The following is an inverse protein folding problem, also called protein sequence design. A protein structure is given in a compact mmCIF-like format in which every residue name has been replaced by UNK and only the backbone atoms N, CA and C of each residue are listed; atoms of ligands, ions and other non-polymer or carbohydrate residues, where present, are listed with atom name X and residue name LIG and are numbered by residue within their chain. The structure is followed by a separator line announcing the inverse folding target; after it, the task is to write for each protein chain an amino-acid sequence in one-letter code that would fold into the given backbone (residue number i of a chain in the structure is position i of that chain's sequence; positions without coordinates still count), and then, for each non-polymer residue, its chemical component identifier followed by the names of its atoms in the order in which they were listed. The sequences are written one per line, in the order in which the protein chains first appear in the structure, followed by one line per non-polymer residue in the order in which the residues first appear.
data_IF_534346498198
#
_entry.id   IF_534346498198
#
_cell.length_a   1.000
_cell.length_b   1.000
_cell.length_c   1.000
_cell.angle_alpha   90.00
_cell.angle_beta   90.00
_cell.angle_gamma   90.00
#
_symmetry.space_group_name_H-M   'P 1'
#
loop_
_entity.id
_entity.type
_entity.pdbx_description
1 polymer ?
#
# COMPACT_ATOMS: atom_id res chain seq x y z
N UNK A 1 -52.73 1.83 17.73
CA UNK A 1 -51.74 1.06 17.06
C UNK A 1 -51.52 1.25 15.20
N UNK A 2 -52.06 1.44 14.45
CA UNK A 2 -52.52 1.72 12.88
C UNK A 2 -51.91 2.40 12.90
N UNK A 3 -51.56 4.17 13.55
CA UNK A 3 -50.72 5.10 12.93
C UNK A 3 -49.10 4.79 13.32
N UNK A 4 -48.99 4.25 14.19
CA UNK A 4 -47.61 4.04 14.99
C UNK A 4 -46.96 2.84 13.33
N UNK A 5 -47.41 1.66 13.43
CA UNK A 5 -47.41 0.65 11.87
C UNK A 5 -47.16 1.48 10.91
N UNK A 6 -48.13 2.51 10.18
CA UNK A 6 -47.72 3.28 9.27
C UNK A 6 -46.81 3.83 9.02
N UNK A 7 -46.12 4.60 9.81
CA UNK A 7 -45.21 5.55 10.04
C UNK A 7 -44.05 4.76 10.37
N UNK A 8 -43.92 4.17 11.24
CA UNK A 8 -42.78 2.86 11.21
C UNK A 8 -42.29 2.17 9.61
N UNK A 9 -43.11 1.70 9.21
CA UNK A 9 -43.54 1.30 7.70
C UNK A 9 -42.67 2.37 6.57
N UNK A 10 -43.15 3.86 6.99
CA UNK A 10 -43.14 4.60 6.06
C UNK A 10 -41.56 5.26 5.88
N UNK A 11 -40.99 5.07 7.65
CA UNK A 11 -39.69 5.48 7.59
C UNK A 11 -38.38 4.67 7.55
N UNK A 12 -38.79 3.17 7.55
CA UNK A 12 -38.20 1.93 7.47
C UNK A 12 -38.23 1.70 5.98
N UNK A 13 -39.27 2.06 4.82
CA UNK A 13 -38.64 1.96 3.64
C UNK A 13 -38.11 3.20 3.05
N UNK A 14 -38.24 4.48 3.74
CA UNK A 14 -37.49 4.95 3.27
C UNK A 14 -35.61 5.36 3.41
N UNK A 15 -35.72 4.55 4.95
CA UNK A 15 -34.11 4.12 4.89
C UNK A 15 -33.24 2.72 4.09
N UNK A 16 -34.31 1.89 3.44
CA UNK A 16 -33.97 0.80 2.87
C UNK A 16 -33.97 1.65 1.32
N UNK A 17 -34.62 2.08 1.30
CA UNK A 17 -34.75 2.45 -0.08
C UNK A 17 -33.24 3.53 -0.76
N UNK A 18 -33.30 4.40 0.56
CA UNK A 18 -31.43 5.26 0.43
C UNK A 18 -30.14 4.29 0.44
N UNK A 19 -30.46 3.04 1.48
CA UNK A 19 -29.44 2.35 1.00
C UNK A 19 -29.09 1.38 -0.21
N UNK A 20 -30.81 1.05 -0.56
CA UNK A 20 -30.34 0.50 -2.07
C UNK A 20 -29.83 0.83 -2.98
N UNK A 21 -30.43 1.97 -2.90
CA UNK A 21 -29.55 3.20 -3.94
C UNK A 21 -28.12 3.23 -3.53
N UNK A 22 -27.66 3.83 -2.72
CA UNK A 22 -26.02 3.60 -2.31
C UNK A 22 -25.45 2.69 -2.65
N UNK A 23 -26.14 1.24 -2.35
CA UNK A 23 -25.47 0.22 -3.04
C UNK A 23 -25.28 -0.28 -4.31
N UNK A 24 -26.27 0.33 -5.26
CA UNK A 24 -26.40 0.62 -6.50
C UNK A 24 -25.52 1.05 -7.22
N UNK A 25 -25.71 2.51 -6.38
CA UNK A 25 -24.51 3.34 -6.99
C UNK A 25 -23.06 3.37 -6.88
N UNK A 26 -22.69 2.58 -5.60
CA UNK A 26 -21.12 1.82 -5.26
C UNK A 26 -20.90 0.22 -6.17
N UNK A 27 -21.86 -0.01 -6.57
CA UNK A 27 -22.02 -1.20 -7.68
C UNK A 27 -21.87 -1.21 -8.93
N UNK A 28 -22.45 0.04 -9.44
CA UNK A 28 -21.97 0.36 -10.58
C UNK A 28 -20.43 1.31 -10.84
N UNK A 29 -20.08 1.71 -9.85
CA UNK A 29 -18.91 2.86 -9.94
C UNK A 29 -17.86 1.50 -9.36
N UNK A 30 -17.83 0.34 -8.92
CA UNK A 30 -17.34 -0.99 -8.73
C UNK A 30 -16.91 -1.25 -10.22
N UNK A 31 -17.92 -1.91 -10.46
CA UNK A 31 -17.71 -2.30 -12.34
C UNK A 31 -16.91 -1.82 -13.42
N UNK A 32 -17.04 -0.05 -13.13
CA UNK A 32 -16.34 0.34 -13.90
C UNK A 32 -14.82 0.85 -14.05
N UNK A 33 -14.59 0.72 -12.39
CA UNK A 33 -13.66 0.89 -12.00
C UNK A 33 -12.85 -0.42 -11.60
N UNK A 34 -11.43 -0.96 -12.60
CA UNK A 34 -10.84 -1.70 -12.67
C UNK A 34 -9.94 -1.78 -11.02
N UNK A 35 -9.95 -3.09 -10.36
CA UNK A 35 -9.23 -3.35 -8.83
C UNK A 35 -7.69 -2.87 -8.93
N UNK A 36 -6.84 -3.00 -10.24
CA UNK A 36 -6.02 -2.70 -10.37
C UNK A 36 -5.70 -1.12 -10.34
N UNK A 37 -6.38 -0.50 -11.10
CA UNK A 37 -6.09 0.88 -11.71
C UNK A 37 -6.53 1.41 -9.86
N UNK A 38 -7.25 1.25 -9.26
CA UNK A 38 -7.91 1.77 -7.40
C UNK A 38 -6.86 1.55 -6.94
N UNK A 39 -5.56 0.43 -6.78
CA UNK A 39 -4.53 0.26 -6.32
C UNK A 39 -3.34 0.83 -6.34
N UNK A 40 -3.62 1.70 -7.32
CA UNK A 40 -2.30 2.12 -8.28
C UNK A 40 -1.44 1.71 -9.02
N UNK A 41 -1.64 0.10 -9.76
CA UNK A 41 -0.65 -0.73 -10.23
C UNK A 41 -0.52 0.02 -11.61
N UNK A 42 -0.80 0.77 -11.97
CA UNK A 42 -0.58 1.81 -13.15
C UNK A 42 0.55 2.79 -12.42
N UNK A 43 0.70 3.07 -11.59
CA UNK A 43 2.19 4.17 -11.17
C UNK A 43 3.17 2.72 -10.83
N UNK A 44 3.18 2.15 -10.46
CA UNK A 44 4.44 1.03 -10.20
C UNK A 44 5.10 1.00 -11.53
N UNK A 45 6.56 0.56 -11.87
CA UNK A 45 7.27 0.09 -12.48
C UNK A 45 7.85 -0.98 -11.95
N UNK A 46 7.40 -2.39 -12.88
CA UNK A 46 8.18 -3.89 -12.16
C UNK A 46 8.84 -4.18 -13.27
N UNK A 47 10.16 -4.18 -12.92
CA UNK A 47 11.81 -4.74 -13.23
C UNK A 47 12.12 -6.08 -12.57
N UNK A 48 12.39 -6.99 -13.84
CA UNK A 48 12.80 -8.08 -13.56
C UNK A 48 14.51 -8.01 -13.16
N UNK A 49 15.03 -8.52 -12.12
CA UNK A 49 16.56 -8.39 -12.10
C UNK A 49 16.89 -9.76 -11.76
N UNK A 50 18.42 -10.21 -12.41
CA UNK A 50 18.75 -11.13 -12.54
C UNK A 50 19.52 -11.38 -10.56
N UNK A 51 19.37 -12.07 -10.09
CA UNK A 51 19.99 -12.44 -8.45
C UNK A 51 20.88 -13.76 -8.81
N UNK A 52 22.14 -13.38 -8.91
CA UNK A 52 23.68 -13.92 -8.49
C UNK A 52 23.81 -15.23 -7.06
N UNK A 53 23.56 -16.14 -7.11
CA UNK A 53 23.13 -16.39 -5.94
C UNK A 53 24.70 -17.37 -5.27
N UNK A 54 25.78 -16.93 -6.20
CA UNK A 54 27.03 -17.44 -5.85
C UNK A 54 27.71 -15.94 -5.07
N UNK A 55 26.87 -15.04 -5.20
CA UNK A 55 27.48 -14.00 -4.36
C UNK A 55 26.54 -14.08 -3.03
N UNK A 56 25.71 -14.75 -2.77
CA UNK A 56 25.25 -14.97 -1.29
C UNK A 56 25.88 -15.50 -0.15
N UNK A 57 26.53 -15.03 0.91
CA UNK A 57 27.61 -15.58 2.07
C UNK A 57 27.26 -15.91 2.94
N UNK A 58 25.63 -15.57 3.45
CA UNK A 58 25.25 -15.94 4.87
C UNK A 58 24.59 -17.47 4.88
N UNK A 59 24.62 -17.82 5.72
CA UNK A 59 23.44 -19.19 6.13
C UNK A 59 22.95 -19.04 7.29
N UNK A 60 21.41 -19.53 7.29
CA UNK A 60 20.42 -19.24 8.77
C UNK A 60 19.75 -20.39 8.81
N UNK A 61 19.19 -20.81 10.31
CA UNK A 61 18.48 -21.24 10.38
C UNK A 61 17.57 -20.66 10.78
N UNK A 62 15.82 -21.65 11.13
CA UNK A 62 14.97 -21.03 11.17
C UNK A 62 14.55 -20.45 10.63
N UNK A 63 14.70 -19.98 8.95
CA UNK A 63 14.21 -19.24 7.92
C UNK A 63 12.63 -19.96 7.50
N UNK A 64 11.65 -19.10 7.57
CA UNK A 64 10.60 -19.94 6.76
C UNK A 64 10.11 -19.13 5.25
N UNK A 65 10.95 -17.82 5.39
CA UNK A 65 10.32 -17.46 3.78
C UNK A 65 11.72 -16.50 3.61
N UNK A 66 12.49 -16.93 2.35
CA UNK A 66 13.39 -15.70 1.68
C UNK A 66 12.74 -14.95 0.11
N UNK A 67 12.81 -13.35 0.79
CA UNK A 67 12.53 -12.82 -0.13
C UNK A 67 13.65 -11.84 -0.56
N UNK A 68 13.98 -11.99 -2.42
CA UNK A 68 15.22 -10.88 -2.73
C UNK A 68 14.48 -9.85 -3.17
N UNK A 69 14.82 -8.37 -3.08
CA UNK A 69 14.20 -7.54 -3.22
C UNK A 69 15.64 -6.17 -3.79
N UNK A 70 15.48 -5.67 -5.24
CA UNK A 70 16.34 -4.78 -5.67
C UNK A 70 16.06 -3.37 -4.64
N UNK A 71 17.12 -3.01 -4.14
CA UNK A 71 17.39 -2.10 -3.05
C UNK A 71 18.19 -1.12 -3.57
N UNK A 72 18.30 -0.03 -4.74
CA UNK A 72 19.03 0.67 -5.50
C UNK A 72 19.86 -0.07 -6.23
N UNK A 73 21.30 -0.30 -6.16
CA UNK A 73 21.74 -1.07 -6.93
C UNK A 73 22.49 -2.29 -6.34
N UNK A 74 21.73 -2.82 -5.10
CA UNK A 74 22.01 -3.62 -4.58
C UNK A 74 20.85 -4.56 -4.42
N UNK A 75 20.84 -6.20 -4.03
CA UNK A 75 20.26 -6.76 -3.97
C UNK A 75 20.30 -7.41 -2.30
N UNK A 76 18.76 -7.02 -1.92
CA UNK A 76 18.65 -7.12 -0.27
C UNK A 76 17.75 -8.81 -0.18
N UNK A 77 17.72 -9.21 0.85
CA UNK A 77 17.61 -10.71 1.14
C UNK A 77 16.24 -10.10 2.60
N UNK A 78 15.10 -10.31 2.42
CA UNK A 78 13.32 -10.31 3.44
C UNK A 78 14.02 -11.74 3.88
N UNK A 79 14.28 -12.02 5.13
CA UNK A 79 14.03 -13.18 6.05
C UNK A 79 12.61 -13.27 6.86
N UNK A 80 12.07 -14.07 6.66
CA UNK A 80 10.97 -13.92 7.57
C UNK A 80 11.20 -15.55 8.74
N UNK A 81 10.89 -15.60 9.87
CA UNK A 81 11.00 -16.85 10.64
C UNK A 81 10.25 -16.18 11.73
N UNK A 82 11.06 -17.69 13.04
CA UNK A 82 10.13 -17.36 14.10
C UNK A 82 10.51 -16.22 15.23
N UNK A 83 11.57 -15.19 15.02
CA UNK A 83 12.29 -14.65 15.34
C UNK A 83 11.79 -13.43 14.83
N UNK A 84 11.17 -12.96 13.84
CA UNK A 84 10.79 -12.07 12.90
C UNK A 84 11.25 -11.63 11.37
N UNK A 85 11.13 -10.55 11.53
CA UNK A 85 11.67 -10.08 9.73
C UNK A 85 13.12 -9.17 9.76
N UNK A 86 14.09 -10.02 9.29
CA UNK A 86 15.62 -9.36 9.05
C UNK A 86 15.60 -9.05 7.59
N UNK A 87 16.58 -7.53 7.54
CA UNK A 87 16.63 -7.28 6.44
C UNK A 87 18.18 -7.39 6.28
N UNK A 88 18.92 -8.18 5.15
CA UNK A 88 20.25 -8.30 4.96
C UNK A 88 20.93 -8.05 3.77
N UNK A 89 22.06 -7.77 3.46
CA UNK A 89 22.82 -7.71 2.41
C UNK A 89 23.36 -9.30 1.72
N UNK A 90 23.82 -9.49 0.96
CA UNK A 90 24.38 -10.63 0.12
C UNK A 90 25.65 -10.97 0.91
N UNK A 91 26.00 -10.57 2.02
CA UNK A 91 26.74 -10.93 3.20
C UNK A 91 26.68 -11.24 4.48
N UNK A 92 25.13 -11.04 4.60
CA UNK A 92 24.30 -11.46 5.88
C UNK A 92 24.30 -9.91 6.84
N UNK A 93 24.70 -8.89 6.26
CA UNK A 93 25.14 -7.90 7.30
C UNK A 93 23.62 -7.20 7.00
N UNK A 94 23.12 -6.60 8.36
CA UNK A 94 21.77 -6.27 8.62
C UNK A 94 22.10 -4.63 7.83
N UNK A 95 20.80 -4.51 7.02
CA UNK A 95 20.25 -3.24 6.09
C UNK A 95 20.15 -1.86 7.03
N UNK A 96 20.94 -0.56 6.40
CA UNK A 96 20.24 0.15 7.24
C UNK A 96 19.15 0.72 6.68
N UNK A 97 18.53 1.66 8.12
CA UNK A 97 17.41 1.89 7.29
C UNK A 97 17.56 3.47 6.19
N UNK A 98 16.67 3.85 5.26
CA UNK A 98 16.87 4.43 4.17
C UNK A 98 17.07 5.82 4.43
N UNK A 99 17.47 6.73 3.65
CA UNK A 99 17.76 7.85 3.87
C UNK A 99 16.47 8.78 3.03
N UNK A 100 16.06 9.88 3.38
CA UNK A 100 15.28 10.59 2.08
C UNK A 100 16.01 10.52 0.48
N UNK A 101 17.30 10.88 -0.07
CA UNK A 101 17.81 10.67 -0.87
C UNK A 101 17.41 9.39 -1.61
N UNK A 102 17.95 8.40 -1.06
CA UNK A 102 17.62 6.75 -1.55
C UNK A 102 16.20 6.88 -1.75
N UNK A 103 15.33 7.15 -0.57
CA UNK A 103 14.00 6.88 -0.84
C UNK A 103 13.95 7.91 -2.21
N UNK A 104 13.74 8.95 -3.07
CA UNK A 104 13.20 9.26 -3.91
C UNK A 104 13.51 8.86 -4.92
N UNK A 105 14.92 7.97 -4.32
CA UNK A 105 15.93 7.69 -6.33
C UNK A 105 14.92 6.92 -6.05
N UNK A 106 14.74 5.51 -5.07
CA UNK A 106 13.78 3.95 -5.37
C UNK A 106 12.30 4.73 -6.24
N UNK A 107 11.66 5.95 -5.52
CA UNK A 107 10.55 6.19 -6.03
C UNK A 107 10.58 6.52 -7.56
N UNK A 108 11.08 7.15 -7.87
CA UNK A 108 11.64 6.91 -9.53
C UNK A 108 11.86 6.09 -10.11
N UNK A 109 12.87 5.33 -9.77
CA UNK A 109 13.08 3.73 -10.09
C UNK A 109 11.93 2.61 -10.55
N UNK A 110 11.25 3.08 -9.24
CA UNK A 110 10.00 1.97 -9.29
C UNK A 110 8.91 2.50 -9.56
N UNK A 111 8.58 3.97 -9.78
CA UNK A 111 7.60 4.09 -10.13
C UNK A 111 7.59 5.53 -11.39
N UNK A 112 6.49 5.76 -11.58
CA UNK A 112 6.56 6.30 -12.88
C UNK A 112 6.09 8.28 -11.71
N UNK A 113 6.23 8.40 -10.89
CA UNK A 113 5.61 9.45 -10.27
C UNK A 113 7.31 10.41 -9.56
N UNK A 114 7.18 11.81 -9.40
CA UNK A 114 7.75 12.56 -9.07
C UNK A 114 7.61 12.86 -7.51
N UNK A 115 8.98 12.75 -6.89
CA UNK A 115 8.95 12.25 -5.12
C UNK A 115 8.64 14.25 -4.90
N UNK A 116 7.93 14.77 -3.95
CA UNK A 116 8.52 15.76 -3.50
C UNK A 116 8.40 16.16 -1.62
N UNK A 117 7.68 14.96 -1.00
CA UNK A 117 8.20 14.98 0.40
C UNK A 117 7.89 13.64 1.15
N UNK A 118 8.56 13.77 2.22
CA UNK A 118 8.85 12.35 2.72
C UNK A 118 8.55 12.28 4.44
N UNK A 119 7.44 11.50 4.92
CA UNK A 119 7.35 11.56 6.05
C UNK A 119 7.26 9.86 6.91
N UNK A 120 8.29 9.94 7.70
CA UNK A 120 8.06 8.45 8.66
C UNK A 120 7.05 8.48 9.64
N UNK A 121 6.38 7.07 9.64
CA UNK A 121 5.13 6.33 10.04
C UNK A 121 5.63 5.77 11.27
N UNK A 122 5.77 5.99 12.13
CA UNK A 122 6.01 4.90 13.16
C UNK A 122 4.72 4.71 13.99
N UNK A 123 3.41 5.06 14.08
CA UNK A 123 2.61 4.48 14.65
C UNK A 123 1.29 4.40 13.98
N UNK A 124 0.14 3.62 14.31
CA UNK A 124 -0.64 3.18 13.46
C UNK A 124 -2.28 3.99 13.86
N UNK A 125 -2.84 5.09 13.45
CA UNK A 125 -4.06 5.45 13.62
C UNK A 125 -5.48 5.28 13.09
N UNK A 126 -6.44 5.13 13.84
CA UNK A 126 -7.65 4.47 13.12
C UNK A 126 -8.05 5.25 12.01
N UNK A 127 -8.33 4.35 11.00
CA UNK A 127 -8.71 5.17 9.39
C UNK A 127 -7.52 5.76 8.72
N UNK A 128 -6.34 5.19 9.48
CA UNK A 128 -5.13 5.64 8.26
C UNK A 128 -4.80 4.65 6.90
N UNK A 129 -4.35 5.29 5.87
CA UNK A 129 -4.54 5.01 4.68
C UNK A 129 -3.91 3.56 4.41
N UNK A 130 -2.68 3.37 5.33
CA UNK A 130 -2.05 2.61 5.64
C UNK A 130 -2.27 1.41 6.30
N UNK A 131 -3.98 1.22 6.96
CA UNK A 131 -4.26 -0.11 7.54
C UNK A 131 -3.55 -1.29 7.48
N UNK A 132 -3.40 -2.49 7.96
CA UNK A 132 -2.65 -3.66 7.89
C UNK A 132 -1.67 -3.64 6.88
N UNK A 133 -0.78 -2.56 7.01
CA UNK A 133 1.01 -2.45 6.90
C UNK A 133 1.85 -2.69 7.99
N UNK A 134 3.02 -3.62 7.71
CA UNK A 134 3.49 -3.52 9.06
C UNK A 134 4.66 -2.03 9.07
N UNK A 135 4.50 -1.62 10.34
CA UNK A 135 5.47 -0.33 10.84
C UNK A 135 6.97 -0.59 11.25
N UNK A 136 7.47 0.41 11.07
CA UNK A 136 7.57 1.21 10.50
C UNK A 136 7.61 1.74 9.25
N UNK A 137 7.05 2.69 8.44
CA UNK A 137 6.74 2.69 7.23
C UNK A 137 7.04 4.34 6.55
N UNK A 138 7.55 4.37 5.59
CA UNK A 138 7.99 5.82 4.76
C UNK A 138 6.61 6.08 4.04
N UNK A 139 6.09 6.97 4.43
CA UNK A 139 5.29 8.19 3.25
C UNK A 139 5.35 8.85 2.30
N UNK A 140 5.85 8.56 1.33
CA UNK A 140 6.11 9.64 0.40
C UNK A 140 4.91 10.32 -0.46
N UNK A 141 4.79 11.78 -0.28
CA UNK A 141 3.57 12.37 -1.34
C UNK A 141 4.31 12.34 -2.69
N UNK A 142 3.79 12.47 -3.68
CA UNK A 142 4.37 12.18 -4.77
C UNK A 142 3.66 12.94 -5.77
N UNK A 143 3.91 13.30 -6.97
CA UNK A 143 2.77 13.71 -8.37
C UNK A 143 2.97 12.87 -9.52
N UNK A 144 2.28 13.15 -10.27
CA UNK A 144 2.02 12.20 -11.64
C UNK A 144 1.99 13.59 -12.86
N UNK A 145 1.62 12.92 -13.84
CA UNK A 145 1.91 13.77 -14.86
C UNK A 145 0.87 14.85 -14.74
N UNK A 146 -0.21 14.84 -14.29
CA UNK A 146 -1.04 15.59 -13.94
C UNK A 146 -1.09 16.86 -12.95
N UNK A 147 -0.12 16.72 -12.35
CA UNK A 147 0.07 16.94 -10.74
C UNK A 147 -1.03 16.80 -9.64
N UNK A 148 -1.24 15.65 -9.93
CA UNK A 148 -2.28 15.21 -8.44
C UNK A 148 -0.97 14.37 -8.09
N UNK A 149 -2.04 14.67 -6.68
CA UNK A 149 -1.06 14.03 -5.16
C UNK A 149 -1.38 12.96 -5.26
N UNK A 150 -0.30 11.96 -4.81
CA UNK A 150 -0.39 9.96 -4.51
C UNK A 150 0.20 10.15 -3.50
N UNK A 151 -0.28 9.34 -2.52
CA UNK A 151 0.63 8.83 -1.84
C UNK A 151 1.20 7.61 -1.51
N UNK A 152 2.82 7.60 -1.86
CA UNK A 152 3.14 5.74 -1.80
C UNK A 152 3.40 5.14 -0.17
N UNK A 153 3.96 4.51 0.04
CA UNK A 153 4.02 3.98 1.46
C UNK A 153 5.03 2.66 1.14
N UNK A 154 6.31 2.90 1.60
CA UNK A 154 7.06 2.30 1.24
C UNK A 154 7.97 1.83 2.84
N UNK A 155 8.18 0.31 2.65
CA UNK A 155 9.39 -0.13 3.94
C UNK A 155 10.31 0.95 3.80
N UNK A 156 10.81 1.07 5.37
CA UNK A 156 12.03 1.65 5.37
C UNK A 156 12.85 1.11 5.03
N UNK A 157 12.78 -0.13 5.26
CA UNK A 157 14.29 -0.40 5.12
C UNK A 157 14.56 -1.66 3.62
N UNK A 158 14.01 -1.85 3.08
CA UNK A 158 13.73 -2.39 2.04
C UNK A 158 13.79 -1.56 0.38
N UNK A 159 12.97 -0.22 0.88
CA UNK A 159 12.16 0.88 -0.28
C UNK A 159 10.92 -0.33 -1.07
N UNK A 160 10.86 -1.24 -0.52
CA UNK A 160 9.92 -2.08 -1.40
C UNK A 160 7.94 -0.96 -1.11
N UNK A 161 7.93 -0.29 -2.25
CA UNK A 161 6.44 -0.08 -2.40
C UNK A 161 5.37 -0.81 -1.64
N UNK A 162 4.93 -0.84 -0.24
CA UNK A 162 3.74 -1.66 0.31
C UNK A 162 2.33 -1.15 -0.36
N UNK A 163 2.00 -0.17 -0.32
CA UNK A 163 0.75 0.56 -0.93
C UNK A 163 0.89 2.12 -1.59
N UNK A 164 -0.13 2.36 -2.42
CA UNK A 164 -0.15 3.29 -3.66
C UNK A 164 -1.81 3.83 -3.12
N UNK A 165 -1.85 5.24 -2.82
CA UNK A 165 -2.92 5.96 -2.29
C UNK A 165 -3.05 7.43 -3.37
N UNK A 166 -4.09 7.00 -4.07
CA UNK A 166 -4.90 7.68 -5.07
C UNK A 166 -6.23 8.49 -4.67
N UNK A 167 -6.63 9.49 -5.00
CA UNK A 167 -7.78 10.04 -5.05
C UNK A 167 -9.09 9.29 -5.29
N UNK A 168 -8.65 8.10 -6.49
CA UNK A 168 -9.66 6.93 -6.81
C UNK A 168 -9.81 6.10 -5.58
N UNK A 169 -8.34 5.61 -5.43
CA UNK A 169 -8.86 4.53 -4.38
C UNK A 169 -9.52 5.15 -2.74
N UNK A 170 -9.57 6.41 -2.12
CA UNK A 170 -10.12 7.52 -1.55
C UNK A 170 -11.72 7.18 -1.26
N UNK A 171 -12.03 7.12 -3.09
CA UNK A 171 -13.11 7.16 -3.27
C UNK A 171 -13.73 6.13 -3.08
N UNK A 172 -12.85 4.45 -3.73
CA UNK A 172 -13.25 3.36 -3.39
C UNK A 172 -13.48 3.17 -2.13
N UNK A 173 -12.09 3.67 -1.17
CA UNK A 173 -12.31 2.66 0.41
C UNK A 173 -14.01 3.84 1.11
N UNK A 174 -13.78 5.01 0.79
CA UNK A 174 -15.10 5.17 1.24
C UNK A 174 -16.53 4.75 0.88
N UNK A 175 -16.71 4.52 -0.38
CA UNK A 175 -17.62 3.48 -0.78
C UNK A 175 -17.74 2.13 -0.34
N UNK A 176 -17.13 1.53 0.35
CA UNK A 176 -16.64 0.29 1.04
C UNK A 176 -17.57 0.34 1.99
N UNK A 177 -17.36 1.50 2.83
CA UNK A 177 -17.73 1.54 4.26
C UNK A 177 -19.18 1.61 4.27
N UNK A 178 -19.73 2.02 3.37
CA UNK A 178 -21.23 2.18 3.08
C UNK A 178 -21.67 1.02 2.92
N UNK A 179 -21.23 -0.11 2.58
CA UNK A 179 -21.44 -1.91 2.25
C UNK A 179 -20.98 -2.53 3.86
#
# INVERSE_FOLDING_TARGET
MRNIVRNTHKYLSFFISVQLFLWTASGIYFAFNKIELVRGEQYRLTESFPINFDEVKFSRSDVQQIKAIKRLDEVIFVLSGSKGIEYLDAFGTPVNKLNKSEVFEIVRSSSILEPIDLEEITESSKGSEFRGRDLPLYKVTSLNDKDKKINLYLNIFSGEITAVRSLQWRIWDLSLIHI
#
